data_IF_761657248972
#
_entry.id   IF_761657248972
#
_cell.length_a   1.000
_cell.length_b   1.000
_cell.length_c   1.000
_cell.angle_alpha   90.00
_cell.angle_beta   90.00
_cell.angle_gamma   90.00
#
_symmetry.space_group_name_H-M   'P 1'
#
loop_
_entity.id
_entity.type
_entity.pdbx_description
1 polymer ?
#
# COMPACT_ATOMS: atom_id res chain seq x y z
N UNK A 1 -20.57 -3.30 11.28
CA UNK A 1 -20.28 -1.72 10.60
C UNK A 1 -19.29 -1.87 9.26
N UNK A 2 -19.35 -1.09 8.54
CA UNK A 2 -18.14 -1.00 6.95
C UNK A 2 -16.87 -0.80 7.74
N UNK A 3 -16.60 0.37 8.42
CA UNK A 3 -15.47 0.11 9.20
C UNK A 3 -14.94 -1.37 10.17
N UNK A 4 -14.27 -1.76 10.08
CA UNK A 4 -13.60 -3.17 10.24
C UNK A 4 -12.69 -3.47 11.64
N UNK A 5 -13.22 -4.26 13.00
CA UNK A 5 -12.12 -4.17 14.05
C UNK A 5 -11.63 -4.85 13.58
N UNK A 6 -9.94 -5.02 14.75
CA UNK A 6 -9.05 -5.96 14.47
C UNK A 6 -9.25 -7.13 14.59
N UNK A 7 -10.79 -7.79 15.79
CA UNK A 7 -11.07 -9.09 15.78
C UNK A 7 -11.39 -9.55 14.13
N UNK A 8 -12.52 -8.78 13.16
CA UNK A 8 -12.93 -9.38 12.26
C UNK A 8 -12.01 -8.75 11.02
N UNK A 9 -10.59 -8.28 11.29
CA UNK A 9 -9.72 -8.48 10.35
C UNK A 9 -8.71 -9.61 10.50
N UNK A 10 -8.31 -10.36 11.65
CA UNK A 10 -7.97 -11.32 12.13
C UNK A 10 -8.79 -12.69 11.52
N UNK A 11 -10.25 -12.36 11.83
CA UNK A 11 -11.22 -13.57 11.21
C UNK A 11 -11.18 -13.92 10.21
N UNK A 12 -11.57 -12.80 9.18
CA UNK A 12 -10.84 -12.61 7.54
C UNK A 12 -9.83 -13.74 7.20
N UNK A 13 -8.38 -12.95 7.99
CA UNK A 13 -7.42 -13.94 7.01
C UNK A 13 -7.81 -15.60 7.37
N UNK A 14 -7.96 -15.66 8.86
CA UNK A 14 -8.32 -17.25 8.86
C UNK A 14 -9.24 -18.07 8.23
N UNK A 15 -10.19 -17.28 7.87
CA UNK A 15 -11.32 -17.82 7.27
C UNK A 15 -11.16 -18.14 5.28
N UNK A 16 -10.04 -17.22 4.96
CA UNK A 16 -9.66 -17.51 3.75
C UNK A 16 -7.87 -17.15 3.62
N UNK A 17 -7.86 -18.96 3.80
CA UNK A 17 -6.10 -19.41 4.07
C UNK A 17 -5.63 -19.00 2.39
N UNK A 18 -4.47 -18.40 2.59
CA UNK A 18 -3.75 -17.92 1.47
C UNK A 18 -2.19 -19.12 1.29
N UNK A 19 -1.86 -19.04 0.52
CA UNK A 19 -0.56 -20.25 0.12
C UNK A 19 0.89 -19.09 0.58
N UNK A 20 1.57 -19.39 1.48
CA UNK A 20 2.42 -19.17 1.95
C UNK A 20 3.35 -19.50 1.98
N UNK A 21 5.03 -18.84 2.21
CA UNK A 21 5.85 -19.90 1.60
C UNK A 21 7.07 -19.04 2.90
N UNK A 22 7.55 -19.98 4.20
CA UNK A 22 8.56 -19.21 4.86
C UNK A 22 10.03 -20.34 5.09
N UNK A 23 10.80 -20.11 4.66
CA UNK A 23 11.65 -20.94 5.35
C UNK A 23 11.77 -22.79 4.66
N UNK A 24 11.05 -22.39 3.34
CA UNK A 24 10.73 -23.87 2.54
C UNK A 24 9.91 -24.17 3.20
N UNK A 25 8.90 -24.18 4.16
CA UNK A 25 8.02 -24.74 4.34
C UNK A 25 6.45 -23.82 4.54
N UNK A 26 5.17 -24.08 3.99
CA UNK A 26 4.07 -24.04 3.47
C UNK A 26 3.74 -23.68 4.85
N UNK A 27 3.16 -22.57 5.33
CA UNK A 27 2.25 -22.02 6.83
C UNK A 27 1.16 -22.01 6.56
N UNK A 28 0.51 -22.39 7.09
CA UNK A 28 -0.79 -23.21 7.99
C UNK A 28 -1.99 -21.71 8.01
N UNK A 29 -1.66 -21.05 9.12
CA UNK A 29 -2.40 -19.76 9.74
C UNK A 29 -1.72 -18.51 9.50
N UNK A 30 -1.40 -18.10 8.98
CA UNK A 30 -0.86 -16.11 9.06
C UNK A 30 -0.56 -15.48 10.78
N UNK A 31 -1.52 -16.09 10.90
CA UNK A 31 -2.63 -15.33 12.26
C UNK A 31 -1.71 -15.56 13.38
N UNK A 32 -1.21 -17.31 13.72
CA UNK A 32 -0.65 -17.27 14.53
C UNK A 32 0.80 -17.88 14.22
N UNK A 33 1.41 -17.92 13.11
CA UNK A 33 2.67 -18.06 12.90
C UNK A 33 3.84 -17.42 13.31
N UNK A 34 5.03 -17.79 13.89
CA UNK A 34 5.69 -16.87 14.90
C UNK A 34 6.08 -15.35 13.91
N UNK A 35 6.57 -15.67 13.00
CA UNK A 35 7.35 -14.64 12.30
C UNK A 35 5.97 -13.98 11.59
N UNK A 36 5.13 -13.73 11.51
CA UNK A 36 3.78 -12.82 10.98
C UNK A 36 3.02 -12.61 11.87
N UNK A 37 2.58 -12.72 13.55
CA UNK A 37 1.29 -12.34 13.92
C UNK A 37 1.77 -11.56 15.10
N UNK A 38 2.55 -10.78 14.90
CA UNK A 38 2.79 -9.71 15.39
C UNK A 38 2.57 -8.46 14.46
N UNK A 39 3.19 -8.60 13.20
CA UNK A 39 2.16 -8.00 11.90
C UNK A 39 0.93 -7.96 12.04
N UNK A 40 0.68 -9.12 12.33
CA UNK A 40 -1.29 -9.44 12.30
C UNK A 40 -1.31 -8.20 13.22
N UNK A 41 -0.87 -8.18 14.39
CA UNK A 41 -1.34 -7.68 15.70
C UNK A 41 -1.48 -6.27 15.42
N UNK A 42 -0.37 -5.77 14.82
CA UNK A 42 -0.33 -4.22 14.59
C UNK A 42 -1.32 -3.59 13.96
N UNK A 43 -1.52 -4.09 12.54
CA UNK A 43 -2.36 -3.84 11.75
C UNK A 43 -3.98 -4.16 12.36
N UNK A 44 -3.98 -5.21 13.21
CA UNK A 44 -5.65 -5.44 13.84
C UNK A 44 -5.40 -3.89 15.39
N UNK A 45 -4.52 -3.53 15.16
CA UNK A 45 -4.46 -3.11 16.36
C UNK A 45 -4.74 -1.24 15.97
N UNK A 46 -4.73 -0.72 14.43
CA UNK A 46 -5.07 -0.04 13.76
C UNK A 46 -6.40 0.02 13.52
N UNK A 47 -7.08 -1.19 13.04
CA UNK A 47 -8.52 -1.09 12.91
C UNK A 47 -9.62 -1.07 14.21
N UNK A 48 -8.79 -1.43 15.16
CA UNK A 48 -9.17 -1.20 16.57
C UNK A 48 -8.97 0.25 17.05
N UNK A 49 -7.92 1.02 16.54
CA UNK A 49 -8.03 2.71 16.91
C UNK A 49 -9.03 2.95 16.12
N UNK A 50 -9.63 2.36 15.14
CA UNK A 50 -10.43 3.20 13.98
C UNK A 50 -11.66 3.32 14.68
N UNK A 51 -12.02 2.16 15.47
CA UNK A 51 -13.09 1.86 16.10
C UNK A 51 -13.88 2.95 17.07
N UNK A 52 -12.08 2.85 18.05
CA UNK A 52 -11.71 4.32 19.16
C UNK A 52 -13.19 5.02 19.34
N UNK A 53 -14.29 4.76 19.84
CA UNK A 53 -15.19 6.36 20.30
C UNK A 53 -14.63 7.39 20.28
N UNK A 54 -13.59 7.72 21.23
CA UNK A 54 -12.94 9.12 21.82
C UNK A 54 -12.19 9.61 19.91
N UNK A 55 -11.76 8.52 18.82
CA UNK A 55 -10.95 8.75 17.78
C UNK A 55 -11.99 8.91 16.27
N UNK A 56 -12.76 8.24 16.56
CA UNK A 56 -14.07 7.52 15.61
C UNK A 56 -13.96 8.86 14.73
N UNK A 57 -14.81 10.22 15.23
CA UNK A 57 -14.63 11.43 14.27
C UNK A 57 -13.49 11.44 12.92
N UNK A 58 -12.23 11.41 13.66
CA UNK A 58 -11.30 11.96 13.27
C UNK A 58 -10.76 10.42 12.31
N UNK A 59 -11.35 9.25 12.61
CA UNK A 59 -10.58 8.31 11.56
C UNK A 59 -11.87 7.46 10.68
N UNK A 60 -13.15 8.01 10.76
CA UNK A 60 -13.83 7.72 9.97
C UNK A 60 -14.76 8.92 9.55
N UNK A 61 -15.37 8.70 8.49
CA UNK A 61 -17.12 9.42 7.61
C UNK A 61 -17.95 8.53 7.55
N UNK A 62 -19.17 9.15 7.27
CA UNK A 62 -20.39 8.37 6.75
C UNK A 62 -19.84 8.12 5.13
N UNK A 63 -20.20 6.61 4.97
CA UNK A 63 -20.24 5.95 3.46
C UNK A 63 -21.48 6.61 2.80
N UNK A 64 -20.77 6.81 1.50
CA UNK A 64 -21.69 7.73 0.49
C UNK A 64 -22.76 6.76 0.40
N UNK A 65 -22.74 5.50 0.21
CA UNK A 65 -23.39 4.32 -0.40
C UNK A 65 -24.47 4.17 0.72
N UNK A 66 -23.92 3.99 2.21
CA UNK A 66 -24.84 2.87 2.96
C UNK A 66 -24.88 4.25 4.29
N UNK A 67 -24.63 4.80 4.65
CA UNK A 67 -24.47 6.40 5.42
C UNK A 67 -23.58 5.44 7.00
N UNK A 68 -22.94 4.30 6.53
CA UNK A 68 -22.60 3.45 8.13
C UNK A 68 -20.91 3.80 7.98
N UNK A 69 -20.42 3.94 8.99
CA UNK A 69 -19.14 4.87 9.18
C UNK A 69 -17.75 3.93 8.44
N UNK A 70 -16.77 4.24 7.72
CA UNK A 70 -15.87 3.58 6.54
C UNK A 70 -14.81 4.45 7.10
N UNK A 71 -14.02 4.14 6.97
CA UNK A 71 -12.29 4.38 6.68
C UNK A 71 -12.01 5.44 6.88
N UNK A 72 -11.52 6.67 7.34
CA UNK A 72 -11.51 7.89 6.59
C UNK A 72 -9.97 7.97 4.98
N UNK A 73 -9.16 7.00 5.37
CA UNK A 73 -8.32 6.90 4.23
C UNK A 73 -9.11 6.73 2.75
N UNK A 74 -10.20 6.34 2.44
CA UNK A 74 -11.03 6.12 1.88
C UNK A 74 -11.97 7.28 1.22
N UNK A 75 -11.68 8.79 2.28
CA UNK A 75 -12.36 9.54 1.42
C UNK A 75 -11.81 10.55 0.22
N UNK A 76 -12.92 10.49 -1.15
CA UNK A 76 -12.27 11.24 -2.37
C UNK A 76 -12.15 12.51 -1.90
N UNK A 77 -11.24 13.13 -1.76
CA UNK A 77 -11.09 14.71 -1.17
C UNK A 77 -11.92 15.36 -2.47
N UNK A 78 -12.64 16.57 -1.90
CA UNK A 78 -13.36 17.58 -2.33
C UNK A 78 -12.39 18.93 -2.06
N UNK A 79 -11.76 19.37 -1.23
CA UNK A 79 -11.29 20.24 -0.36
C UNK A 79 -10.10 19.84 -0.21
N UNK A 80 -8.95 21.14 0.52
CA UNK A 80 -7.63 21.09 0.73
C UNK A 80 -8.29 20.83 2.68
N UNK A 81 -9.51 20.71 3.31
CA UNK A 81 -9.74 20.56 4.72
C UNK A 81 -9.89 18.87 4.19
N UNK A 82 -10.10 18.23 3.12
CA UNK A 82 -10.30 16.99 3.08
C UNK A 82 -8.78 16.30 2.94
N UNK A 83 -8.08 16.60 2.96
CA UNK A 83 -6.67 16.30 2.47
C UNK A 83 -5.78 16.95 3.89
N UNK A 84 -6.11 17.87 4.65
CA UNK A 84 -5.91 17.56 5.85
C UNK A 84 -5.99 16.92 6.86
N UNK A 85 -8.00 16.39 7.03
CA UNK A 85 -8.50 15.53 7.73
C UNK A 85 -8.15 14.06 7.06
N UNK A 86 -7.67 13.86 5.90
CA UNK A 86 -6.85 12.38 5.84
C UNK A 86 -5.37 12.41 6.20
N UNK A 87 -5.04 13.76 6.60
CA UNK A 87 -3.09 13.63 6.65
C UNK A 87 -3.43 13.61 8.30
N UNK A 88 -4.12 13.62 9.60
CA UNK A 88 -4.36 13.60 10.25
C UNK A 88 -4.92 12.07 10.74
N UNK A 89 -5.85 11.77 9.90
CA UNK A 89 -6.01 9.88 10.14
C UNK A 89 -4.74 8.89 9.80
N UNK A 90 -4.20 9.17 9.21
CA UNK A 90 -2.48 8.55 8.66
C UNK A 90 -1.80 9.24 9.36
N UNK A 91 -1.73 10.37 10.32
CA UNK A 91 -0.35 10.07 11.08
C UNK A 91 -1.01 9.77 12.41
N UNK A 92 -2.16 9.62 12.63
CA UNK A 92 -2.73 8.67 14.01
C UNK A 92 -1.93 7.14 13.74
N UNK A 93 -2.66 6.37 12.68
CA UNK A 93 -1.81 5.27 12.41
C UNK A 93 -0.59 5.27 12.26
N UNK A 94 0.10 5.97 12.09
CA UNK A 94 1.54 5.93 12.15
C UNK A 94 2.03 6.54 13.18
N UNK A 95 1.85 7.20 14.10
CA UNK A 95 2.18 7.31 15.36
C UNK A 95 2.26 5.44 16.36
N UNK A 96 1.04 4.78 15.72
CA UNK A 96 0.81 3.74 16.54
C UNK A 96 2.15 2.35 16.07
N UNK A 97 2.77 2.73 15.17
CA UNK A 97 4.05 2.38 14.93
C UNK A 97 4.94 3.04 14.92
N UNK A 98 5.24 4.04 15.38
CA UNK A 98 6.58 4.94 14.85
C UNK A 98 6.82 5.51 13.98
N UNK A 99 5.94 5.31 12.88
CA UNK A 99 6.42 5.76 11.28
C UNK A 99 6.63 4.28 10.51
N UNK A 100 7.13 3.18 11.32
CA UNK A 100 7.77 1.93 10.97
C UNK A 100 6.99 1.59 9.86
N UNK A 101 5.80 1.30 10.27
CA UNK A 101 4.66 0.40 9.36
C UNK A 101 4.75 1.10 7.98
N UNK A 102 5.03 1.00 6.70
CA UNK A 102 4.99 1.97 5.45
C UNK A 102 3.58 1.53 4.53
N UNK A 103 3.31 0.01 4.88
CA UNK A 103 1.85 -0.54 3.95
C UNK A 103 1.20 -0.42 4.65
N UNK A 104 0.74 -0.28 6.37
CA UNK A 104 -0.62 0.16 6.53
C UNK A 104 -1.62 0.18 5.48
N UNK A 105 -2.68 -0.16 6.19
CA UNK A 105 -3.88 0.05 5.01
C UNK A 105 -3.87 1.36 4.02
N UNK A 106 -4.46 2.19 4.79
CA UNK A 106 -4.07 3.36 3.99
C UNK A 106 -3.20 3.97 3.18
N UNK A 107 -1.98 3.54 2.96
CA UNK A 107 -1.23 3.88 1.96
C UNK A 107 -2.25 3.19 0.45
N UNK A 108 -2.90 2.18 0.28
CA UNK A 108 -3.53 1.42 -0.73
C UNK A 108 -4.97 2.07 -0.83
N UNK A 109 -5.25 2.59 0.01
CA UNK A 109 -6.67 3.67 -0.07
C UNK A 109 -6.54 4.68 -0.74
N UNK A 110 -5.50 5.56 -0.70
CA UNK A 110 -5.63 6.69 -1.09
C UNK A 110 -5.67 6.60 -2.77
N UNK A 111 -4.47 5.21 -2.80
CA UNK A 111 -4.85 4.97 -4.22
C UNK A 111 -5.34 4.82 -4.98
N UNK A 112 -6.28 3.64 -4.61
CA UNK A 112 -7.83 3.31 -4.70
C UNK A 112 -8.59 4.24 -5.10
N UNK A 113 -8.89 5.35 -4.15
CA UNK A 113 -9.59 6.46 -3.69
C UNK A 113 -9.48 7.64 -5.31
N UNK A 114 -7.74 8.08 -5.39
CA UNK A 114 -7.40 8.64 -6.71
C UNK A 114 -8.16 8.01 -7.89
N UNK A 115 -8.06 6.66 -7.56
CA UNK A 115 -8.59 5.90 -8.88
C UNK A 115 -10.01 5.57 -9.18
N UNK A 116 -10.76 5.74 -7.73
CA UNK A 116 -12.52 5.74 -8.36
C UNK A 116 -12.59 7.24 -8.41
N UNK A 117 -11.78 8.33 -8.32
CA UNK A 117 -12.55 9.72 -8.26
C UNK A 117 -11.60 10.24 -9.61
N UNK A 118 -10.63 9.10 -10.46
CA UNK A 118 -10.32 9.81 -11.49
C UNK A 118 -11.00 8.54 -12.77
N UNK A 119 -12.39 7.84 -12.57
CA UNK A 119 -12.75 6.55 -13.03
C UNK A 119 -12.69 6.80 -14.88
N UNK A 120 -13.01 7.76 -14.82
CA UNK A 120 -13.12 8.36 -16.44
C UNK A 120 -11.51 7.63 -17.35
N UNK A 121 -10.33 7.74 -16.68
CA UNK A 121 -8.91 7.50 -17.02
C UNK A 121 -9.47 6.34 -17.89
N UNK A 122 -10.02 5.35 -16.61
CA UNK A 122 -10.10 3.78 -17.44
C UNK A 122 -10.79 3.40 -18.29
N UNK A 123 -11.79 4.19 -18.54
CA UNK A 123 -13.38 4.40 -19.66
C UNK A 123 -12.20 4.17 -21.25
N UNK A 124 -11.01 4.85 -21.03
CA UNK A 124 -10.27 5.37 -21.95
C UNK A 124 -10.58 4.48 -23.37
N UNK A 125 -9.53 3.02 -22.98
CA UNK A 125 -9.60 2.07 -24.08
C UNK A 125 -11.18 1.15 -24.13
N UNK A 126 -11.45 0.39 -22.54
CA UNK A 126 -12.67 0.09 -22.38
C UNK A 126 -13.42 0.32 -21.49
N UNK A 127 -14.55 0.81 -21.70
CA UNK A 127 -15.99 1.97 -21.29
C UNK A 127 -16.23 0.82 -19.80
N UNK A 128 -16.17 -0.40 -19.95
CA UNK A 128 -16.54 -0.95 -18.79
C UNK A 128 -15.38 -0.95 -17.54
N UNK A 129 -13.93 -0.50 -17.92
CA UNK A 129 -13.30 -0.68 -16.82
C UNK A 129 -13.31 0.56 -15.95
N UNK A 130 -14.20 1.57 -16.46
CA UNK A 130 -14.58 2.46 -15.15
C UNK A 130 -15.60 2.01 -14.04
N UNK A 131 -16.36 0.88 -14.52
CA UNK A 131 -17.03 0.48 -13.58
C UNK A 131 -16.80 -0.16 -12.84
N UNK A 132 -15.17 -1.44 -13.09
CA UNK A 132 -14.77 -2.50 -12.59
C UNK A 132 -14.47 -1.50 -11.69
N UNK A 133 -13.57 -0.23 -11.53
CA UNK A 133 -12.73 0.15 -10.70
C UNK A 133 -13.68 0.95 -9.56
N UNK A 134 -14.25 1.85 -9.76
CA UNK A 134 -15.68 1.98 -9.03
C UNK A 134 -15.77 1.11 -8.15
N UNK A 135 -16.89 0.23 -8.82
CA UNK A 135 -17.02 -0.99 -7.82
C UNK A 135 -16.49 -1.77 -7.09
N UNK A 136 -15.29 -1.86 -7.14
CA UNK A 136 -13.93 -2.52 -6.47
C UNK A 136 -13.20 -1.50 -5.72
N UNK A 137 -13.62 0.02 -5.99
CA UNK A 137 -13.28 1.02 -4.89
C UNK A 137 -14.55 0.94 -3.82
N UNK A 138 -15.74 0.83 -4.23
CA UNK A 138 -16.65 0.93 -2.92
C UNK A 138 -16.68 -0.66 -2.32
N UNK A 139 -16.40 -1.81 -3.02
CA UNK A 139 -16.25 -2.96 -2.03
C UNK A 139 -15.17 -3.19 -1.40
N UNK A 140 -13.80 -2.35 -1.27
CA UNK A 140 -13.20 -1.98 -0.82
C UNK A 140 -13.12 -1.55 0.29
N UNK A 141 -14.07 0.09 0.02
CA UNK A 141 -14.19 0.48 1.06
C UNK A 141 -15.28 0.03 2.39
N UNK A 142 -16.65 -0.36 1.68
CA UNK A 142 -17.05 -0.91 2.60
C UNK A 142 -17.15 -2.35 3.29
N UNK A 143 -16.19 -2.78 2.67
CA UNK A 143 -15.39 -3.95 3.78
C UNK A 143 -14.05 -3.50 4.30
N UNK A 144 -13.79 -2.87 4.16
CA UNK A 144 -12.82 -2.06 5.39
C UNK A 144 -11.36 -3.17 4.92
N UNK A 145 -10.84 -3.40 3.69
CA UNK A 145 -10.13 -4.74 3.52
C UNK A 145 -8.34 -4.04 3.23
N UNK A 146 -7.61 -5.17 3.87
CA UNK A 146 -6.32 -4.77 4.05
C UNK A 146 -5.67 -4.95 2.75
N UNK A 147 -4.92 -4.00 1.91
CA UNK A 147 -4.08 -4.57 0.47
C UNK A 147 -3.14 -4.43 0.62
N UNK A 148 -2.45 -5.28 -0.20
CA UNK A 148 -0.98 -5.38 -0.53
C UNK A 148 -1.47 -4.91 -2.09
N UNK A 149 0.14 -4.76 -2.44
CA UNK A 149 0.48 -4.66 -4.17
C UNK A 149 1.81 -5.36 -4.18
N UNK A 150 1.64 -5.91 -5.76
CA UNK A 150 3.27 -5.72 -6.01
C UNK A 150 3.71 -5.05 -8.04
N UNK A 151 4.15 -4.59 -8.15
CA UNK A 151 4.69 -3.26 -8.66
C UNK A 151 5.83 -3.88 -9.95
N UNK A 152 6.77 -4.41 -9.57
CA UNK A 152 8.26 -4.93 -10.14
C UNK A 152 7.99 -6.33 -10.59
N UNK A 153 8.32 -6.72 -12.01
CA UNK A 153 8.87 -7.73 -12.28
C UNK A 153 9.67 -8.21 -11.64
N UNK A 154 9.75 -9.76 -11.67
CA UNK A 154 11.66 -10.37 -11.74
C UNK A 154 11.92 -10.42 -12.54
N UNK A 155 13.43 -8.57 -12.64
CA UNK A 155 14.02 -8.83 -13.51
C UNK A 155 15.87 -9.94 -13.67
N UNK A 156 15.50 -10.93 -14.75
CA UNK A 156 17.15 -11.69 -14.89
C UNK A 156 18.23 -10.99 -15.32
N UNK A 157 17.99 -10.30 -15.63
CA UNK A 157 19.36 -9.09 -15.35
C UNK A 157 18.65 -7.52 -15.53
N UNK A 158 19.79 -6.58 -15.36
CA UNK A 158 19.59 -5.00 -15.19
C UNK A 158 19.93 -4.71 -16.64
N UNK A 159 20.25 -5.23 -17.51
CA UNK A 159 20.91 -4.22 -18.59
C UNK A 159 19.75 -4.87 -19.83
N UNK A 160 19.43 -4.08 -20.42
CA UNK A 160 18.15 -4.42 -21.62
C UNK A 160 18.81 -4.78 -22.80
N UNK A 161 19.70 -5.19 -23.43
CA UNK A 161 20.84 -5.41 -24.63
C UNK A 161 21.26 -6.64 -24.71
N UNK A 162 20.09 -7.47 -25.47
CA UNK A 162 20.22 -8.53 -26.23
C UNK A 162 19.53 -9.40 -26.44
N UNK A 163 18.41 -9.91 -27.16
CA UNK A 163 17.89 -10.94 -28.00
C UNK A 163 17.41 -11.85 -26.74
N UNK A 164 16.75 -12.10 -26.28
CA UNK A 164 16.80 -13.53 -25.18
C UNK A 164 15.67 -14.94 -25.25
N UNK A 165 16.52 -15.63 -25.42
CA UNK A 165 16.47 -17.04 -26.06
C UNK A 165 15.95 -18.23 -25.10
N UNK A 166 15.50 -17.87 -23.59
CA UNK A 166 14.80 -18.49 -22.68
C UNK A 166 13.88 -17.68 -22.29
N UNK A 167 12.21 -18.73 -22.16
CA UNK A 167 11.29 -18.52 -22.12
C UNK A 167 11.11 -17.18 -21.23
N UNK A 168 9.74 -16.28 -21.84
CA UNK A 168 8.70 -15.10 -21.28
C UNK A 168 8.18 -15.74 -19.70
N UNK A 169 8.51 -16.66 -19.54
CA UNK A 169 7.79 -17.03 -18.07
C UNK A 169 8.32 -16.30 -16.83
N UNK A 170 9.10 -15.43 -16.54
CA UNK A 170 9.39 -15.32 -15.54
C UNK A 170 8.32 -14.17 -14.95
N UNK A 171 8.35 -12.80 -16.05
CA UNK A 171 7.70 -11.70 -15.55
C UNK A 171 6.18 -12.39 -15.78
N UNK A 172 5.18 -11.71 -15.05
CA UNK A 172 3.82 -11.67 -15.01
C UNK A 172 2.87 -11.24 -15.89
N UNK A 173 2.68 -12.27 -16.58
CA UNK A 173 2.08 -12.09 -18.25
C UNK A 173 0.69 -12.39 -18.09
N UNK A 174 -0.71 -11.99 -19.41
CA UNK A 174 -1.62 -12.46 -19.28
C UNK A 174 -1.03 -13.50 -20.44
N UNK A 175 -1.43 -14.49 -20.10
CA UNK A 175 -1.16 -15.88 -20.98
C UNK A 175 -2.70 -16.05 -21.90
N UNK A 176 -3.93 -16.01 -21.65
CA UNK A 176 -4.81 -16.36 -22.06
C UNK A 176 -6.17 -15.19 -21.64
N UNK A 177 -6.58 -15.20 -22.95
CA UNK A 177 -8.39 -14.09 -22.30
C UNK A 177 -9.72 -15.61 -22.81
N UNK A 178 -10.36 -15.51 -21.63
CA UNK A 178 -11.66 -15.74 -21.83
C UNK A 178 -12.56 -15.05 -21.57
N UNK A 179 -14.07 -15.88 -21.59
CA UNK A 179 -15.36 -15.54 -21.15
C UNK A 179 -15.36 -15.15 -19.60
N UNK A 180 -14.41 -15.83 -18.59
CA UNK A 180 -14.61 -15.47 -17.70
C UNK A 180 -13.67 -14.70 -16.93
N UNK A 181 -12.65 -14.16 -17.48
CA UNK A 181 -11.39 -13.33 -17.70
C UNK A 181 -10.20 -13.39 -17.99
N UNK A 182 -9.05 -13.28 -17.86
CA UNK A 182 -7.97 -13.17 -18.20
C UNK A 182 -7.18 -13.61 -17.09
N UNK A 183 -6.17 -14.86 -17.86
CA UNK A 183 -5.48 -15.94 -17.27
C UNK A 183 -4.28 -15.32 -17.19
N UNK A 184 -3.07 -15.26 -15.94
CA UNK A 184 -2.01 -14.61 -15.85
C UNK A 184 -0.67 -15.30 -15.19
N UNK A 185 -0.06 -15.76 -16.02
CA UNK A 185 1.09 -16.69 -15.21
C UNK A 185 2.38 -15.49 -15.53
N UNK A 186 3.44 -16.40 -14.12
CA UNK A 186 4.71 -15.56 -13.86
C UNK A 186 4.62 -15.22 -12.36
N UNK A 187 5.85 -14.40 -12.56
CA UNK A 187 5.62 -13.93 -11.18
C UNK A 187 6.17 -11.73 -10.98
N UNK A 188 5.86 -11.73 -9.63
CA UNK A 188 5.99 -9.76 -8.74
C UNK A 188 6.48 -10.26 -7.90
N UNK A 189 7.92 -9.10 -7.43
CA UNK A 189 8.58 -8.46 -6.69
C UNK A 189 8.07 -8.04 -5.55
N UNK A 190 8.23 -7.56 -4.22
CA UNK A 190 7.86 -6.62 -3.30
C UNK A 190 6.52 -6.78 -2.80
N UNK A 191 5.72 -7.61 -2.81
CA UNK A 191 4.31 -7.57 -1.87
C UNK A 191 4.78 -7.57 -0.45
N UNK A 192 5.23 -6.42 -0.16
CA UNK A 192 5.15 -5.92 1.47
C UNK A 192 3.72 -5.96 1.91
N UNK A 193 3.62 -6.51 2.90
CA UNK A 193 2.20 -7.22 4.24
C UNK A 193 1.85 -8.08 3.18
N UNK A 194 2.18 -8.81 1.91
CA UNK A 194 1.43 -9.65 0.92
C UNK A 194 0.89 -10.43 1.93
N UNK A 195 1.45 -11.58 2.58
CA UNK A 195 1.03 -12.61 3.68
C UNK A 195 -0.26 -12.54 4.53
N UNK A 196 -0.21 -11.30 4.94
CA UNK A 196 -1.44 -11.08 6.12
C UNK A 196 -2.62 -9.72 5.22
N UNK A 197 -2.43 -9.47 3.78
CA UNK A 197 -3.53 -8.55 3.33
C UNK A 197 -4.74 -9.68 3.03
N UNK A 198 -5.67 -8.91 2.89
CA UNK A 198 -7.34 -9.57 2.05
C UNK A 198 -6.71 -9.25 0.83
N UNK A 199 -6.43 -8.86 -0.25
CA UNK A 199 -6.54 -8.50 -1.19
C UNK A 199 -4.97 -7.95 -1.76
N UNK A 200 -5.30 -8.24 -3.27
CA UNK A 200 -3.61 -7.72 -3.87
C UNK A 200 -4.23 -6.93 -5.05
N UNK A 201 -3.52 -5.49 -4.65
CA UNK A 201 -3.37 -4.85 -6.20
C UNK A 201 -1.69 -5.43 -7.09
N UNK A 202 -2.19 -5.92 -8.35
CA UNK A 202 -0.98 -6.02 -9.43
C UNK A 202 -1.08 -4.52 -10.23
N UNK A 203 -0.59 -3.72 -10.98
CA UNK A 203 -0.40 -2.50 -11.46
C UNK A 203 1.04 -2.03 -11.74
N UNK A 204 1.41 -1.35 -12.55
CA UNK A 204 3.02 -0.86 -13.23
C UNK A 204 3.46 0.22 -12.38
N UNK A 205 4.26 0.25 -11.89
CA UNK A 205 5.33 1.59 -11.18
C UNK A 205 6.81 2.02 -12.07
N UNK A 206 6.55 1.71 -13.36
CA UNK A 206 7.23 1.55 -14.51
C UNK A 206 7.09 1.82 -15.94
N UNK A 207 7.85 2.42 -16.89
CA UNK A 207 7.46 2.56 -18.04
C UNK A 207 8.02 1.26 -19.06
N UNK A 208 7.18 0.56 -19.18
CA UNK A 208 7.00 -0.70 -20.32
C UNK A 208 7.28 -0.26 -21.65
N UNK A 209 7.73 -1.10 -22.27
CA UNK A 209 8.58 -0.89 -23.73
C UNK A 209 6.70 -1.04 -24.54
N UNK A 210 6.86 -0.13 -25.70
CA UNK A 210 5.76 -0.31 -26.59
C UNK A 210 6.11 -1.48 -27.51
N UNK A 211 6.40 -2.76 -27.11
CA UNK A 211 6.15 -3.65 -27.33
C UNK A 211 5.07 -5.13 -27.47
N UNK A 212 5.31 -5.98 -28.30
CA UNK A 212 4.11 -6.71 -27.77
C UNK A 212 4.14 -7.65 -26.50
N UNK A 213 5.46 -7.99 -25.99
CA UNK A 213 5.70 -8.32 -23.96
C UNK A 213 4.83 -7.56 -23.73
N UNK A 214 5.43 -6.21 -23.91
CA UNK A 214 4.68 -4.60 -23.19
C UNK A 214 3.49 -4.71 -22.97
N UNK A 215 2.75 -5.35 -24.27
CA UNK A 215 1.31 -5.04 -24.11
C UNK A 215 0.83 -6.07 -23.02
N UNK A 216 0.96 -7.64 -23.45
CA UNK A 216 0.66 -8.51 -22.46
C UNK A 216 1.29 -8.21 -20.94
N UNK A 217 1.84 -7.42 -21.09
CA UNK A 217 2.53 -7.34 -19.46
C UNK A 217 1.53 -6.19 -18.67
N UNK A 218 1.23 -5.32 -19.82
CA UNK A 218 0.52 -3.78 -19.29
C UNK A 218 -0.72 -4.30 -18.98
N UNK A 219 -0.98 -4.40 -18.03
CA UNK A 219 -2.68 -4.59 -16.76
C UNK A 219 -2.24 -4.00 -15.72
N UNK A 220 -3.69 -3.70 -15.15
CA UNK A 220 -4.08 -3.34 -13.76
C UNK A 220 -5.27 -4.15 -13.37
N UNK A 221 -5.57 -4.86 -12.24
CA UNK A 221 -5.93 -5.48 -11.75
C UNK A 221 -5.93 -5.51 -10.05
N UNK A 222 -6.52 -6.40 -9.34
CA UNK A 222 -6.64 -6.76 -8.02
C UNK A 222 -7.73 -8.04 -7.87
N UNK A 223 -6.91 -8.76 -6.93
CA UNK A 223 -7.60 -10.40 -6.66
C UNK A 223 -7.59 -10.82 -5.02
N UNK A 224 -8.72 -11.70 -4.62
CA UNK A 224 -8.23 -12.21 -3.29
C UNK A 224 -6.42 -12.72 -3.28
N UNK A 225 -6.03 -12.26 -2.18
CA UNK A 225 -4.45 -12.99 -1.81
C UNK A 225 -4.77 -14.55 -1.68
N UNK A 226 -6.37 -14.98 -1.21
CA UNK A 226 -6.23 -16.90 -1.18
C UNK A 226 -6.66 -17.54 -2.99
N UNK A 227 -6.77 -16.84 -4.15
CA UNK A 227 -6.96 -16.79 -5.20
C UNK A 227 -6.03 -18.00 -5.78
N UNK A 228 -6.59 -19.25 -6.45
CA UNK A 228 -6.03 -20.31 -6.57
C UNK A 228 -4.82 -19.93 -7.41
N UNK A 229 -3.83 -20.46 -7.52
CA UNK A 229 -2.55 -20.60 -8.22
C UNK A 229 -1.47 -19.36 -7.64
N UNK A 230 -2.30 -18.16 -6.70
CA UNK A 230 -1.47 -17.38 -6.14
C UNK A 230 -0.61 -17.73 -5.23
N UNK A 231 0.83 -17.62 -5.23
CA UNK A 231 1.98 -18.16 -4.07
C UNK A 231 2.55 -16.77 -3.16
N UNK A 232 2.52 -17.32 -2.11
CA UNK A 232 3.52 -15.96 -1.55
C UNK A 232 5.17 -16.44 -1.40
N UNK A 233 6.16 -15.69 -1.72
CA UNK A 233 7.47 -16.70 -0.73
C UNK A 233 8.05 -15.52 -0.41
N UNK A 234 8.11 -15.67 1.05
CA UNK A 234 8.33 -14.35 2.19
C UNK A 234 10.00 -14.18 2.22
N UNK A 235 10.29 -13.46 2.19
CA UNK A 235 12.11 -13.60 2.65
C UNK A 235 12.05 -13.91 3.85
N UNK A 236 13.28 -13.77 4.96
CA UNK A 236 13.60 -14.20 6.14
C UNK A 236 12.76 -12.86 6.82
N UNK A 237 12.19 -13.35 8.11
CA UNK A 237 11.49 -12.75 9.13
C UNK A 237 12.76 -11.78 10.45
N UNK A 238 12.81 -10.97 10.29
CA UNK A 238 12.96 -9.99 11.35
C UNK A 238 12.47 -10.33 12.92
N UNK A 239 11.18 -10.70 12.83
CA UNK A 239 10.51 -10.90 13.99
C UNK A 239 10.68 -12.13 13.68
N UNK A 240 11.83 -12.55 14.76
CA UNK A 240 12.40 -13.66 15.51
C UNK A 240 12.29 -14.20 16.75
N UNK A 241 10.96 -13.62 17.36
CA UNK A 241 10.42 -14.29 18.32
C UNK A 241 11.25 -13.51 19.75
N UNK A 242 11.71 -12.64 19.41
CA UNK A 242 12.52 -11.75 20.44
C UNK A 242 11.67 -10.76 21.27
N UNK A 243 12.36 -10.74 22.47
CA UNK A 243 11.59 -9.87 23.24
C UNK A 243 11.42 -8.45 22.49
N UNK A 244 10.15 -7.62 23.10
CA UNK A 244 9.97 -6.40 22.91
C UNK A 244 10.46 -5.59 23.74
N UNK A 245 11.51 -5.52 24.58
CA UNK A 245 12.12 -4.70 25.43
C UNK A 245 13.50 -4.72 24.60
N UNK A 246 14.26 -5.62 23.54
CA UNK A 246 15.49 -5.51 23.36
C UNK A 246 15.73 -5.32 22.02
N UNK A 247 13.87 -5.76 21.29
CA UNK A 247 13.87 -5.51 19.87
C UNK A 247 12.31 -4.68 19.62
N UNK A 248 12.43 -3.67 20.13
CA UNK A 248 11.08 -2.74 20.67
C UNK A 248 9.89 -2.49 19.12
N UNK A 249 11.00 -2.43 18.13
CA UNK A 249 10.60 -2.20 16.82
C UNK A 249 10.27 -3.81 16.06
N UNK A 250 11.20 -3.96 15.41
CA UNK A 250 11.10 -5.85 14.51
C UNK A 250 10.01 -6.83 15.29
N UNK A 251 9.76 -6.74 16.42
CA UNK A 251 9.07 -7.85 17.09
C UNK A 251 8.05 -7.32 17.41
N UNK A 252 7.49 -6.24 16.40
CA UNK A 252 6.00 -5.93 16.52
C UNK A 252 5.79 -5.33 15.01
N UNK A 253 6.56 -4.62 14.33
CA UNK A 253 6.21 -3.65 13.20
C UNK A 253 6.71 -4.15 11.63
N UNK A 254 6.53 -5.93 12.04
CA UNK A 254 6.97 -6.90 10.77
C UNK A 254 5.79 -6.66 9.34
N UNK A 255 6.79 -6.19 8.50
CA UNK A 255 5.60 -6.04 7.31
C UNK A 255 6.44 -6.81 6.44
N UNK A 256 5.94 -8.45 6.52
CA UNK A 256 6.46 -9.07 5.48
C UNK A 256 6.63 -9.40 3.73
N UNK A 257 7.65 -8.51 3.12
CA UNK A 257 8.36 -8.73 2.35
C UNK A 257 8.09 -9.89 1.07
N UNK A 258 7.02 -9.97 -0.13
CA UNK A 258 7.06 -11.33 -1.00
C UNK A 258 7.27 -11.77 -2.20
N UNK A 259 8.20 -12.57 -2.57
CA UNK A 259 7.73 -12.13 -3.58
C UNK A 259 6.76 -13.74 -4.64
N UNK A 260 6.29 -13.22 -5.41
CA UNK A 260 4.76 -13.54 -5.75
C UNK A 260 4.81 -14.35 -7.20
N UNK A 261 3.80 -16.05 -6.69
CA UNK A 261 4.17 -16.39 -7.96
C UNK A 261 2.60 -16.60 -8.58
N UNK A 262 2.70 -16.40 -9.48
CA UNK A 262 0.81 -16.64 -10.35
C UNK A 262 1.03 -18.20 -11.64
N UNK A 263 0.50 -19.49 -10.93
CA UNK A 263 0.21 -20.48 -11.83
C UNK A 263 -1.14 -20.75 -12.17
N UNK A 264 -1.29 -20.22 -13.61
CA UNK A 264 -2.39 -20.27 -14.41
C UNK A 264 -3.49 -19.18 -13.66
N UNK A 265 -3.35 -17.84 -12.96
CA UNK A 265 -4.56 -17.49 -12.16
C UNK A 265 -5.45 -16.57 -13.22
N UNK A 266 -6.20 -17.29 -13.09
CA UNK A 266 -7.90 -16.36 -13.54
C UNK A 266 -7.81 -15.01 -12.90
N UNK A 267 -8.25 -14.37 -13.51
CA UNK A 267 -8.70 -12.99 -12.91
C UNK A 267 -10.11 -12.56 -13.18
N UNK A 268 -10.74 -12.42 -12.72
CA UNK A 268 -12.04 -12.11 -13.48
C UNK A 268 -12.61 -10.73 -14.20
N UNK A 269 -13.33 -10.66 -14.95
CA UNK A 269 -13.33 -9.58 -15.96
C UNK A 269 -13.74 -8.31 -14.96
N UNK A 270 -14.63 -8.21 -13.89
CA UNK A 270 -14.85 -7.65 -12.84
C UNK A 270 -13.90 -6.74 -11.93
N UNK A 271 -12.58 -7.29 -12.41
CA UNK A 271 -11.46 -7.18 -11.22
C UNK A 271 -10.20 -6.63 -12.40
N UNK A 272 -10.54 -6.95 -13.66
CA UNK A 272 -9.66 -5.88 -14.33
C UNK A 272 -9.90 -4.26 -14.64
N UNK A 273 -9.35 -3.42 -14.44
CA UNK A 273 -9.15 -1.95 -14.84
C UNK A 273 -8.50 -1.80 -16.02
N UNK A 274 -7.08 -2.27 -15.99
CA UNK A 274 -6.44 -1.76 -17.50
C UNK A 274 -6.02 -2.86 -18.08
N UNK A 275 -6.10 -3.23 -19.75
CA UNK A 275 -5.46 -4.10 -20.39
C UNK A 275 -5.06 -3.72 -21.58
N UNK A 276 -3.65 -4.56 -22.00
CA UNK A 276 -2.64 -4.63 -23.38
C UNK A 276 -2.20 -3.15 -23.24
N UNK A 277 -3.20 -2.20 -22.80
CA UNK A 277 -2.40 -0.23 -23.07
C UNK A 277 -1.00 -0.18 -22.13
N UNK A 278 -0.01 -0.27 -23.16
CA UNK A 278 0.96 0.43 -22.38
C UNK A 278 0.87 2.01 -22.09
N UNK A 279 0.41 2.17 -22.56
CA UNK A 279 0.59 4.24 -22.35
C UNK A 279 -0.34 4.43 -21.24
N UNK A 280 -1.59 3.75 -20.90
CA UNK A 280 -2.64 4.05 -20.16
C UNK A 280 -1.99 3.20 -18.61
N UNK A 281 -1.38 2.16 -18.50
CA UNK A 281 -0.40 1.49 -17.78
C UNK A 281 0.80 2.19 -16.98
N UNK A 282 1.34 3.01 -17.85
CA UNK A 282 2.33 4.11 -17.96
C UNK A 282 2.36 5.30 -17.08
N UNK A 283 1.00 5.76 -17.19
CA UNK A 283 0.64 7.03 -17.45
C UNK A 283 -0.30 6.66 -16.13
N UNK A 284 -0.93 5.71 -15.30
CA UNK A 284 -1.98 5.64 -14.61
C UNK A 284 -1.76 7.12 -13.13
N UNK A 285 -0.88 6.59 -12.74
CA UNK A 285 -0.66 7.78 -11.50
C UNK A 285 -0.28 9.24 -12.03
N UNK A 286 0.46 9.51 -12.63
CA UNK A 286 0.37 10.77 -13.01
C UNK A 286 -0.95 11.12 -13.53
N UNK A 287 -1.67 10.61 -14.69
CA UNK A 287 -2.92 10.81 -14.94
C UNK A 287 -4.09 10.95 -13.91
N UNK A 288 -3.69 10.02 -13.00
CA UNK A 288 -5.12 10.33 -11.99
C UNK A 288 -4.60 11.04 -10.68
N UNK A 289 -3.34 11.22 -10.51
CA UNK A 289 -2.31 11.77 -9.70
C UNK A 289 -2.82 10.84 -8.10
N UNK A 290 -2.78 9.59 -8.72
CA UNK A 290 -2.92 8.00 -7.34
C UNK A 290 -1.60 8.54 -6.68
N UNK A 291 -0.18 8.89 -7.64
CA UNK A 291 1.00 9.00 -7.28
C UNK A 291 1.50 10.36 -5.91
N UNK A 292 0.33 11.30 -6.07
CA UNK A 292 0.51 12.57 -5.38
C UNK A 292 -0.34 12.13 -4.03
N UNK A 293 -1.25 11.24 -4.19
CA UNK A 293 -2.52 11.15 -3.28
C UNK A 293 -1.05 9.70 -1.97
N UNK A 294 -0.39 8.97 -2.72
CA UNK A 294 0.46 8.36 -2.16
C UNK A 294 1.69 8.71 -1.39
N UNK A 295 2.33 9.69 -1.91
CA UNK A 295 3.17 10.47 -1.62
C UNK A 295 2.56 11.46 -0.57
N UNK A 296 1.51 12.13 -0.72
CA UNK A 296 1.04 12.75 0.29
C UNK A 296 0.99 11.61 1.71
N UNK A 297 0.47 10.41 1.69
CA UNK A 297 0.73 9.83 2.57
C UNK A 297 1.87 8.97 3.31
N UNK A 298 2.77 8.90 2.13
CA UNK A 298 4.22 8.47 2.43
C UNK A 298 5.36 9.99 3.11
N UNK A 299 4.54 10.74 2.68
CA UNK A 299 5.36 11.77 3.45
C UNK A 299 4.95 11.97 5.04
N UNK A 300 3.09 12.21 5.60
CA UNK A 300 3.02 11.92 6.47
C UNK A 300 3.57 11.25 7.70
N UNK A 301 3.95 9.70 6.80
CA UNK A 301 4.47 8.69 7.58
C UNK A 301 5.87 9.01 8.23
N UNK A 302 6.44 9.76 6.79
CA UNK A 302 8.26 9.93 7.25
C UNK A 302 8.42 10.79 8.43
N UNK A 303 7.33 12.28 8.04
CA UNK A 303 7.49 12.95 9.15
C UNK A 303 7.35 12.10 10.53
N UNK A 304 6.44 11.55 10.78
CA UNK A 304 6.19 11.10 12.29
C UNK A 304 7.00 10.04 12.54
N UNK A 305 8.04 9.38 11.27
CA UNK A 305 9.47 8.44 11.91
C UNK A 305 10.51 9.41 11.72
N UNK A 306 9.97 10.52 11.76
CA UNK A 306 11.53 11.40 11.91
C UNK A 306 11.18 12.24 13.10
N UNK A 307 9.79 12.31 13.87
CA UNK A 307 9.91 12.67 15.21
C UNK A 307 10.39 12.04 16.19
N UNK A 308 9.62 10.73 15.89
CA UNK A 308 10.71 9.69 16.40
C UNK A 308 11.62 9.20 16.60
N UNK A 309 12.38 9.46 15.59
CA UNK A 309 13.90 9.30 15.20
C UNK A 309 14.74 10.90 16.67
N UNK A 310 13.61 11.25 16.28
CA UNK A 310 14.47 13.09 16.97
C UNK A 310 14.55 12.54 18.53
N UNK A 311 13.35 12.60 18.71
CA UNK A 311 12.91 12.03 20.44
C UNK A 311 13.40 10.99 21.18
N UNK A 312 14.04 9.95 20.17
CA UNK A 312 15.10 9.19 20.75
C UNK A 312 16.31 9.12 20.80
N UNK A 313 16.93 10.15 19.98
CA UNK A 313 18.23 10.52 20.06
C UNK A 313 18.30 11.79 20.77
N UNK A 314 17.37 12.89 21.08
CA UNK A 314 17.46 13.68 21.92
C UNK A 314 17.60 12.98 23.52
N UNK A 315 16.71 12.19 23.61
CA UNK A 315 16.54 11.14 25.09
C UNK A 315 18.03 10.21 25.49
N UNK A 316 18.65 9.87 24.35
CA UNK A 316 19.64 9.26 24.13
C UNK A 316 21.08 10.37 24.39
N UNK A 317 21.21 11.71 23.85
CA UNK A 317 21.53 12.65 24.64
C UNK A 317 21.50 13.08 25.70
N UNK A 318 20.47 13.22 26.85
CA UNK A 318 20.10 13.37 28.23
C UNK A 318 20.72 12.32 28.40
N UNK A 319 20.31 11.20 28.49
CA UNK A 319 20.73 9.94 28.94
C UNK A 319 22.40 10.57 29.74
N UNK A 320 23.31 10.22 28.25
CA UNK A 320 25.00 10.24 28.50
C UNK A 320 25.17 11.60 28.85
N UNK A 321 24.18 13.04 29.24
CA UNK A 321 24.51 13.92 29.84
C UNK A 321 25.88 14.24 28.56
N UNK A 322 25.71 14.28 27.37
CA UNK A 322 26.03 14.80 25.73
C UNK A 322 25.92 15.95 25.13
N UNK A 323 24.93 16.54 25.72
CA UNK A 323 23.68 17.61 24.96
C UNK A 323 24.76 18.98 25.16
N UNK A 324 25.71 19.35 25.81
CA UNK A 324 26.91 20.83 25.97
C UNK A 324 27.63 20.61 24.32
N UNK A 325 28.36 18.96 24.36
CA UNK A 325 29.02 18.58 23.42
C UNK A 325 28.68 19.88 21.97
N UNK A 326 29.72 20.78 21.38
CA UNK A 326 29.12 21.20 19.95
C UNK A 326 29.01 20.12 19.12
N UNK A 327 29.84 19.22 18.72
CA UNK A 327 29.66 18.03 17.27
C UNK A 327 28.38 17.27 18.25
N UNK A 328 27.73 16.93 19.16
CA UNK A 328 26.65 16.26 19.46
C UNK A 328 25.12 16.92 18.89
N UNK A 329 25.75 18.40 19.33
CA UNK A 329 24.48 19.32 18.56
C UNK A 329 24.11 19.82 17.38
N UNK A 330 25.15 19.54 16.48
CA UNK A 330 25.47 19.90 15.40
C UNK A 330 24.30 18.55 14.74
N UNK A 331 24.72 16.92 15.25
CA UNK A 331 24.51 16.34 14.80
C UNK A 331 22.59 16.08 14.83
N UNK A 332 22.10 16.53 16.23
CA UNK A 332 20.90 17.16 16.47
C UNK A 332 19.97 17.33 15.55
N UNK A 333 20.78 19.12 14.95
CA UNK A 333 20.49 20.24 14.29
C UNK A 333 20.41 19.44 12.86
N UNK A 334 20.98 18.90 12.27
CA UNK A 334 20.68 17.49 11.45
C UNK A 334 19.22 17.20 11.25
N UNK A 335 19.01 16.31 12.48
CA UNK A 335 18.03 15.59 12.40
C UNK A 335 16.56 16.82 13.06
N UNK A 336 17.15 17.77 13.22
CA UNK A 336 15.69 18.69 13.71
C UNK A 336 14.99 19.48 12.07
N UNK A 337 16.64 19.84 11.19
CA UNK A 337 16.46 20.65 9.63
C UNK A 337 15.55 19.44 8.75
N UNK A 338 16.15 17.93 9.42
CA UNK A 338 15.13 17.38 8.20
C UNK A 338 13.99 17.01 8.37
N UNK A 339 13.88 16.86 9.74
CA UNK A 339 12.40 16.48 9.97
C UNK A 339 11.33 18.02 9.91
N UNK A 340 11.82 19.20 9.99
CA UNK A 340 11.31 20.92 9.72
C UNK A 340 11.61 20.61 8.00
N UNK A 341 12.39 19.97 7.22
CA UNK A 341 11.92 20.23 5.44
C UNK A 341 11.10 19.05 5.21
N UNK A 342 10.59 18.16 5.77
CA UNK A 342 9.25 16.97 5.99
C UNK A 342 8.16 17.32 6.32
N UNK A 343 8.32 18.36 7.70
CA UNK A 343 6.67 19.59 7.28
C UNK A 343 6.45 20.32 6.48
N UNK A 344 7.74 21.10 6.34
CA UNK A 344 7.19 22.19 5.06
C UNK A 344 6.86 21.56 3.67
N UNK A 345 7.26 20.81 3.19
CA UNK A 345 7.04 20.15 2.19
C UNK A 345 5.61 19.43 2.26
N UNK A 346 5.57 18.78 3.41
CA UNK A 346 3.67 18.65 4.09
C UNK A 346 2.92 19.29 3.90
N UNK A 347 3.16 20.64 4.57
CA UNK A 347 2.25 21.78 4.46
C UNK A 347 2.26 22.16 3.08
N UNK A 348 3.42 22.72 1.83
CA UNK A 348 3.19 23.07 1.03
C UNK A 348 2.42 22.23 0.04
N UNK A 349 2.45 21.00 0.01
CA UNK A 349 1.52 19.69 -0.89
C UNK A 349 0.32 20.00 -0.53
N UNK A 350 -0.36 20.59 0.54
CA UNK A 350 -1.74 20.89 1.31
C UNK A 350 -1.89 22.37 0.49
N UNK A 351 -1.17 23.53 0.73
CA UNK A 351 -1.21 24.81 0.63
C UNK A 351 -1.48 24.93 -0.82
N UNK A 352 -0.62 24.46 -2.02
CA UNK A 352 -0.38 24.14 -2.94
C UNK A 352 -1.71 23.20 -3.48
N UNK A 353 -2.29 22.62 -3.12
CA UNK A 353 -3.17 21.82 -3.77
C UNK A 353 -4.44 21.98 -4.43
N UNK A 354 -4.53 21.66 -5.68
CA UNK A 354 -5.41 22.03 -6.72
C UNK A 354 -6.35 20.39 -7.01
N UNK A 355 -7.97 21.01 -7.38
CA UNK A 355 -8.75 19.87 -8.00
C UNK A 355 -7.72 19.21 -9.37
N UNK A 356 -7.82 18.18 -9.42
CA UNK A 356 -7.31 17.46 -10.77
C UNK A 356 -8.14 17.95 -12.01
N UNK A 357 -7.48 17.27 -13.17
CA UNK A 357 -8.44 17.44 -14.61
C UNK A 357 -9.82 15.95 -14.32
N UNK A 358 -9.69 15.88 -13.11
CA UNK A 358 -11.23 14.72 -12.75
C UNK A 358 -11.89 15.22 -11.84
N UNK A 359 -11.56 16.66 -11.40
CA UNK A 359 -12.35 17.14 -10.12
C UNK A 359 -12.03 16.90 -8.56
N UNK A 360 -11.30 15.85 -8.68
CA UNK A 360 -10.81 15.17 -7.51
C UNK A 360 -9.65 16.56 -6.46
N UNK A 361 -9.62 16.81 -5.54
CA UNK A 361 -9.00 17.34 -4.90
C UNK A 361 -7.45 16.82 -4.80
N UNK A 362 -6.01 17.46 -5.21
CA UNK A 362 -4.85 16.38 -4.95
C UNK A 362 -3.79 17.30 -4.37
N UNK A 363 -2.99 16.84 -3.75
CA UNK A 363 -2.02 17.50 -3.31
C UNK A 363 -0.80 18.00 -4.17
N UNK A 364 0.01 19.10 -4.33
CA UNK A 364 0.80 19.32 -5.03
C UNK A 364 1.56 18.16 -5.22
N UNK A 365 2.56 17.65 -6.50
CA UNK A 365 3.45 16.38 -6.73
C UNK A 365 4.82 17.33 -6.18
N UNK A 366 4.76 18.32 -6.78
CA UNK A 366 6.75 19.05 -6.78
C UNK A 366 7.46 18.84 -5.20
N UNK A 367 6.43 18.84 -4.20
CA UNK A 367 7.32 19.10 -2.88
C UNK A 367 7.22 17.49 -2.21
N UNK A 368 6.44 16.33 -2.90
CA UNK A 368 6.09 15.31 -2.82
C UNK A 368 7.09 13.96 -2.98
#
# INVERSE_FOLDING_TARGET
MPARTGKEYITGLKERPREVWIDGERIKDVTTHPALRNGVKSVAALYDMQNDPELREEMTYASPTTGQPVGLSFLIPQSIEDLERRRNMTARWAWASCGMMGRSPDFLNVIFTAWAGAADYFAQDRPEFKKNVTDYYEYIRENDLTLTHALLNLQRRRASASIDTLSDEVALTVVKETDAGVVVHGSRLLATLGPISDEIAIYHAGNHRVDEDGKRQSFAFSIPCDTPGLKFLCRESFDQGRSHFNHPLGSRFEEMDATLFFDNVLVPWERVFLLGSVELCNNIGSATQSAAHSGHQVLTRCLVKAEFILGLADLMVETLGSGSNPHVQEHVDELITQRDMLKACLRAAEADAAPNQWGVMSPAIAPL
#
